data_IF_402486832491
#
_entry.id   IF_402486832491
#
_cell.length_a   1.000
_cell.length_b   1.000
_cell.length_c   1.000
_cell.angle_alpha   90.00
_cell.angle_beta   90.00
_cell.angle_gamma   90.00
#
_symmetry.space_group_name_H-M   'P 1'
#
loop_
_entity.id
_entity.type
_entity.pdbx_description
1 polymer ?
#
# COMPACT_ATOMS: atom_id res chain seq x y z
N UNK A 1 15.21 12.62 -11.33
CA UNK A 1 13.64 11.51 -11.52
C UNK A 1 13.72 10.99 -10.48
N UNK A 2 12.56 11.05 -9.79
CA UNK A 2 12.08 10.88 -8.21
C UNK A 2 11.06 10.02 -8.82
N UNK A 3 11.05 8.58 -8.12
CA UNK A 3 9.77 7.16 -8.35
C UNK A 3 9.51 7.23 -7.21
N UNK A 4 8.43 6.84 -7.06
CA UNK A 4 7.99 6.62 -6.10
C UNK A 4 6.59 5.14 -6.24
N UNK A 5 6.80 4.47 -5.19
CA UNK A 5 5.66 3.35 -5.58
C UNK A 5 4.68 3.34 -4.66
N UNK A 6 3.18 2.89 -4.72
CA UNK A 6 2.26 2.97 -3.94
C UNK A 6 2.15 1.45 -3.70
N UNK A 7 1.49 0.57 -3.00
CA UNK A 7 0.97 -0.75 -2.53
C UNK A 7 0.11 -0.77 -1.57
N UNK A 8 -0.76 -1.62 -1.07
CA UNK A 8 -1.49 -1.88 -0.02
C UNK A 8 -0.88 -3.57 0.10
N UNK A 9 -1.07 -3.81 1.37
CA UNK A 9 -1.20 -5.16 2.52
C UNK A 9 -2.41 -5.05 3.51
N UNK A 10 -2.93 -6.62 3.51
CA UNK A 10 -3.82 -6.53 4.41
C UNK A 10 -3.28 -7.20 5.93
N UNK A 11 -3.60 -7.01 6.86
CA UNK A 11 -3.21 -7.72 8.02
C UNK A 11 -4.49 -8.16 8.81
N UNK A 12 -4.23 -9.83 8.62
CA UNK A 12 -5.52 -10.49 9.14
C UNK A 12 -5.58 -10.38 10.87
N UNK A 13 -7.10 -9.97 10.93
CA UNK A 13 -7.89 -9.61 12.19
C UNK A 13 -7.25 -11.11 12.69
N UNK A 14 -7.28 -10.34 14.32
CA UNK A 14 -7.00 -11.42 15.42
C UNK A 14 -8.12 -12.42 15.40
N UNK A 15 -8.44 -13.49 16.01
CA UNK A 15 -9.97 -14.11 16.45
C UNK A 15 -10.51 -14.99 14.88
N UNK A 16 -11.73 -15.38 15.50
CA UNK A 16 -12.13 -15.70 14.54
C UNK A 16 -12.88 -14.76 13.26
N UNK A 17 -13.21 -15.43 12.38
CA UNK A 17 -13.64 -14.38 10.68
C UNK A 17 -15.01 -14.75 10.84
N UNK A 18 -15.91 -13.56 10.28
CA UNK A 18 -16.78 -12.77 10.28
C UNK A 18 -17.59 -13.07 8.82
N UNK A 19 -18.09 -14.29 8.72
CA UNK A 19 -18.34 -14.94 7.03
C UNK A 19 -19.25 -13.58 6.51
N UNK A 20 -19.16 -13.59 4.84
CA UNK A 20 -19.75 -12.54 4.42
C UNK A 20 -21.02 -12.57 4.75
N UNK A 21 -21.99 -13.35 4.60
CA UNK A 21 -23.15 -13.56 4.46
C UNK A 21 -24.04 -12.97 6.44
N UNK A 22 -23.49 -13.56 7.51
CA UNK A 22 -23.68 -13.25 8.66
C UNK A 22 -23.24 -12.19 8.60
N UNK A 23 -22.12 -11.72 8.41
CA UNK A 23 -21.60 -9.85 8.19
C UNK A 23 -22.48 -9.12 7.66
N UNK A 24 -23.63 -9.33 6.22
CA UNK A 24 -24.27 -8.59 5.51
C UNK A 24 -25.33 -8.38 6.57
N UNK A 25 -26.14 -9.84 7.09
CA UNK A 25 -27.19 -9.87 8.09
C UNK A 25 -26.91 -9.13 9.34
N UNK A 26 -25.63 -8.65 9.69
CA UNK A 26 -25.83 -8.34 11.11
C UNK A 26 -25.52 -9.09 11.97
N UNK A 27 -25.55 -10.55 11.80
CA UNK A 27 -25.72 -11.56 12.78
C UNK A 27 -24.53 -12.26 13.61
N UNK A 28 -24.01 -12.05 14.21
CA UNK A 28 -22.85 -12.00 15.22
C UNK A 28 -22.98 -14.05 15.69
N UNK A 29 -22.56 -14.95 15.21
CA UNK A 29 -22.62 -16.23 15.84
C UNK A 29 -22.04 -16.48 17.14
N UNK A 30 -23.16 -17.08 17.59
CA UNK A 30 -22.96 -17.50 18.89
C UNK A 30 -21.49 -18.21 19.34
N UNK A 31 -20.60 -18.08 20.28
CA UNK A 31 -19.40 -19.03 20.29
C UNK A 31 -18.10 -17.84 19.55
N UNK A 32 -18.36 -16.85 19.17
CA UNK A 32 -17.16 -16.01 18.31
C UNK A 32 -16.80 -15.36 19.50
N UNK A 33 -16.14 -15.76 20.45
CA UNK A 33 -15.31 -14.83 21.13
C UNK A 33 -13.92 -13.90 20.39
N UNK A 34 -14.09 -12.45 20.64
CA UNK A 34 -13.00 -12.02 20.30
C UNK A 34 -13.21 -11.77 18.63
N UNK A 35 -14.21 -11.91 18.38
CA UNK A 35 -14.62 -11.44 16.82
C UNK A 35 -14.31 -10.15 16.73
N UNK A 36 -13.13 -9.14 16.00
CA UNK A 36 -12.90 -8.34 15.48
C UNK A 36 -14.07 -7.91 14.59
N UNK A 37 -15.29 -6.81 15.11
CA UNK A 37 -16.66 -6.46 13.89
C UNK A 37 -16.33 -5.80 13.11
N UNK A 38 -14.99 -5.01 13.25
CA UNK A 38 -14.56 -3.28 12.54
C UNK A 38 -14.04 -4.13 10.88
N UNK A 39 -13.44 -5.80 11.39
CA UNK A 39 -12.77 -5.79 10.73
C UNK A 39 -13.33 -5.64 9.19
N UNK A 40 -12.81 -6.10 7.70
CA UNK A 40 -13.72 -5.92 6.54
C UNK A 40 -12.87 -7.54 5.13
N UNK A 41 -13.64 -7.89 4.74
CA UNK A 41 -12.77 -8.90 3.57
C UNK A 41 -12.45 -8.03 2.79
N UNK A 42 -11.14 -8.28 2.22
CA UNK A 42 -10.42 -8.18 0.96
C UNK A 42 -9.29 -9.31 0.33
N UNK A 43 -9.09 -9.01 -1.49
CA UNK A 43 -8.58 -9.96 -1.41
C UNK A 43 -7.40 -9.46 -2.04
N UNK A 44 -6.33 -10.39 -1.42
CA UNK A 44 -5.20 -10.21 -1.32
C UNK A 44 -4.76 -11.44 -2.55
N UNK A 45 -3.59 -11.03 -3.17
CA UNK A 45 -3.35 -11.57 -4.04
C UNK A 45 -2.36 -13.35 -3.88
N UNK A 46 -1.63 -12.86 -2.72
CA UNK A 46 -0.84 -14.11 -2.27
C UNK A 46 -1.77 -15.05 -1.20
N UNK A 47 -2.67 -14.09 -0.57
CA UNK A 47 -3.26 -15.00 0.75
C UNK A 47 -4.60 -15.30 -0.30
N UNK A 48 -5.39 -14.76 -1.17
CA UNK A 48 -6.44 -14.91 -1.59
C UNK A 48 -7.45 -14.21 -0.73
N UNK A 49 -8.46 -14.39 0.22
CA UNK A 49 -9.63 -13.87 0.59
C UNK A 49 -9.21 -13.36 2.23
N UNK A 50 -8.79 -12.62 2.16
CA UNK A 50 -8.35 -11.93 3.93
C UNK A 50 -8.98 -11.50 4.53
N UNK A 51 -9.86 -11.44 5.48
CA UNK A 51 -10.61 -10.78 6.72
C UNK A 51 -9.73 -10.17 8.02
N UNK A 52 -9.79 -8.58 7.57
CA UNK A 52 -9.45 -7.99 8.83
C UNK A 52 -9.02 -6.36 8.53
N UNK A 53 -7.65 -5.92 8.28
CA UNK A 53 -7.76 -4.21 8.15
C UNK A 53 -6.41 -4.19 7.42
N UNK A 54 -6.89 -3.39 6.37
CA UNK A 54 -5.64 -2.74 5.38
C UNK A 54 -5.12 -1.88 5.85
N UNK A 55 -3.39 -2.08 5.27
CA UNK A 55 -2.87 -0.39 5.22
C UNK A 55 -2.20 -0.27 3.64
N UNK A 56 -1.58 0.88 3.28
CA UNK A 56 -1.00 1.35 2.12
C UNK A 56 0.03 2.04 2.69
N UNK A 57 0.99 1.40 2.01
CA UNK A 57 2.47 1.82 1.77
C UNK A 57 2.82 2.74 0.63
N UNK A 58 3.51 3.53 0.47
CA UNK A 58 4.22 4.56 -0.02
C UNK A 58 5.90 4.27 -0.23
N UNK A 59 6.60 4.14 -1.30
CA UNK A 59 8.07 3.70 -1.20
C UNK A 59 8.94 4.70 -1.93
N UNK A 60 9.85 5.28 -1.79
CA UNK A 60 10.73 5.92 -2.54
C UNK A 60 11.83 4.60 -3.00
N UNK A 61 12.09 4.95 -4.76
CA UNK A 61 13.28 4.19 -5.18
C UNK A 61 14.74 4.39 -5.07
N UNK A 62 14.50 5.47 -4.52
CA UNK A 62 16.52 6.24 -4.81
C UNK A 62 16.33 7.13 -3.62
N UNK A 63 16.99 6.90 -2.52
CA UNK A 63 17.04 5.94 -1.55
C UNK A 63 16.28 5.37 -1.38
N UNK A 64 15.60 3.92 -1.35
CA UNK A 64 14.70 2.83 -0.71
C UNK A 64 13.92 3.31 0.34
N UNK A 65 13.28 3.90 0.60
CA UNK A 65 12.41 5.05 2.24
C UNK A 65 11.31 4.52 2.28
N UNK A 66 10.95 4.59 3.19
CA UNK A 66 9.68 4.48 3.50
C UNK A 66 8.89 5.82 3.56
N UNK A 67 7.78 6.11 2.31
CA UNK A 67 7.39 7.56 2.56
C UNK A 67 5.64 7.92 3.69
N UNK A 68 5.13 6.92 3.32
CA UNK A 68 4.37 6.74 4.14
C UNK A 68 3.42 5.32 4.22
N UNK A 69 2.99 5.15 5.75
CA UNK A 69 2.34 3.64 6.23
C UNK A 69 1.56 4.14 6.43
N UNK A 70 0.40 3.88 6.12
CA UNK A 70 -0.99 4.25 6.32
C UNK A 70 -2.52 2.98 6.88
N UNK A 71 -2.80 3.19 7.79
CA UNK A 71 -3.95 2.89 7.93
C UNK A 71 -4.95 2.53 6.71
N UNK A 72 -6.13 1.79 6.19
CA UNK A 72 -7.28 1.70 5.32
C UNK A 72 -7.92 0.64 5.59
N UNK A 73 -9.60 0.72 5.53
CA UNK A 73 -10.41 -0.05 5.78
C UNK A 73 -10.25 -1.60 5.26
N UNK A 74 -9.83 -1.16 3.76
CA UNK A 74 -9.80 -2.12 3.02
C UNK A 74 -8.49 -1.68 1.37
N UNK A 75 -8.56 -2.67 1.03
CA UNK A 75 -7.87 -1.85 -0.08
C UNK A 75 -8.69 -1.50 -1.61
N UNK A 76 -9.98 -1.68 -1.50
CA UNK A 76 -10.79 -0.29 -2.34
C UNK A 76 -10.78 0.72 -2.66
N UNK A 77 -10.11 1.27 -1.28
CA UNK A 77 -9.78 2.91 -1.47
C UNK A 77 -8.15 3.18 -1.61
N UNK A 78 -7.37 2.11 -2.26
CA UNK A 78 -6.07 2.64 -2.66
C UNK A 78 -5.87 3.76 -3.57
N UNK A 79 -7.03 3.58 -4.52
CA UNK A 79 -6.56 4.85 -6.05
C UNK A 79 -6.68 6.48 -4.92
N UNK A 80 -7.80 6.58 -3.85
CA UNK A 80 -8.00 7.89 -2.94
C UNK A 80 -6.86 8.17 -2.06
N UNK A 81 -6.27 6.81 -1.60
CA UNK A 81 -5.08 6.95 -0.98
C UNK A 81 -3.57 7.09 -1.30
N UNK A 82 -3.64 6.64 -2.36
CA UNK A 82 -2.58 6.94 -3.53
C UNK A 82 -2.87 8.69 -3.64
N UNK A 83 -3.83 9.36 -3.92
CA UNK A 83 -3.88 10.76 -4.42
C UNK A 83 -3.48 11.05 -3.11
N UNK A 84 -4.14 10.86 -1.78
CA UNK A 84 -3.95 12.20 -0.69
C UNK A 84 -2.36 12.09 -0.43
N UNK A 85 -1.65 10.86 -0.45
CA UNK A 85 -0.82 10.58 0.33
C UNK A 85 0.45 11.19 -0.61
N UNK A 86 0.38 11.88 -1.71
CA UNK A 86 1.42 12.56 -2.63
C UNK A 86 1.24 14.04 -2.83
N UNK A 87 -0.17 14.69 -2.40
CA UNK A 87 -0.46 15.64 -2.33
C UNK A 87 0.80 16.87 -2.05
N UNK A 88 1.60 16.53 -1.06
CA UNK A 88 3.02 17.33 -0.95
C UNK A 88 4.03 17.24 -1.52
N UNK A 89 4.04 15.67 -2.62
CA UNK A 89 5.36 15.55 -3.30
C UNK A 89 4.90 16.36 -4.88
N UNK A 90 4.11 17.12 -4.53
CA UNK A 90 4.34 17.82 -6.39
C UNK A 90 5.52 18.87 -6.04
N UNK A 91 6.27 18.66 -7.38
CA UNK A 91 7.04 19.49 -7.90
C UNK A 91 8.70 18.64 -6.95
N UNK A 92 8.79 17.76 -6.49
CA UNK A 92 9.49 16.29 -5.81
C UNK A 92 9.34 15.27 -6.41
N UNK A 93 8.79 14.69 -7.10
CA UNK A 93 8.45 12.82 -7.16
C UNK A 93 8.07 13.69 -8.67
N UNK A 94 8.98 12.58 -9.97
CA UNK A 94 8.12 13.16 -11.08
C UNK A 94 6.93 11.87 -11.77
N UNK A 95 7.50 10.17 -11.19
CA UNK A 95 6.34 9.51 -11.59
C UNK A 95 6.20 8.53 -10.07
N UNK A 96 4.51 8.33 -10.17
CA UNK A 96 3.86 7.42 -9.26
C UNK A 96 3.52 6.07 -9.93
N UNK A 97 3.50 4.96 -9.17
CA UNK A 97 3.51 3.69 -9.57
C UNK A 97 2.55 3.03 -8.54
N UNK A 98 1.99 2.37 -9.47
CA UNK A 98 0.80 1.71 -8.52
C UNK A 98 0.52 0.55 -9.30
N UNK A 99 -0.15 -0.56 -8.40
CA UNK A 99 -0.94 -1.49 -9.34
C UNK A 99 -2.23 -1.46 -10.08
N UNK A 100 -2.75 -2.66 -10.27
CA UNK A 100 -4.02 -2.08 -11.14
C UNK A 100 -4.80 -1.97 -10.67
N UNK A 101 -5.39 -1.59 -9.22
CA UNK A 101 -6.15 -1.15 -8.34
C UNK A 101 -6.06 0.71 -9.02
N UNK A 102 -5.24 1.23 -9.02
CA UNK A 102 -5.28 2.51 -9.45
C UNK A 102 -5.13 2.65 -11.29
N UNK A 103 -5.48 1.49 -12.02
CA UNK A 103 -5.79 2.03 -13.45
C UNK A 103 -7.02 2.20 -13.35
N UNK A 104 -7.10 3.86 -13.09
CA UNK A 104 -8.08 4.81 -14.02
C UNK A 104 -7.84 6.06 -14.51
N UNK A 105 -8.86 6.58 -15.96
CA UNK A 105 -8.20 7.02 -17.12
C UNK A 105 -8.14 8.85 -16.39
N UNK A 106 -9.44 8.40 -15.16
CA UNK A 106 -9.67 10.48 -14.82
C UNK A 106 -8.10 10.02 -13.88
N UNK A 107 -7.95 9.52 -12.52
CA UNK A 107 -7.11 9.60 -12.17
C UNK A 107 -5.58 9.99 -12.50
N UNK A 108 -5.70 9.11 -13.65
CA UNK A 108 -4.26 9.53 -14.82
C UNK A 108 -3.76 10.91 -15.03
N UNK A 109 -5.22 11.40 -15.53
CA UNK A 109 -4.70 12.88 -15.82
C UNK A 109 -4.97 13.38 -14.89
N UNK A 110 -6.02 13.56 -13.79
CA UNK A 110 -5.46 14.38 -12.73
C UNK A 110 -4.29 14.47 -12.30
N UNK A 111 -3.59 12.88 -12.25
CA UNK A 111 -2.08 13.18 -11.67
C UNK A 111 -1.25 13.89 -12.53
N UNK A 112 -1.17 13.83 -13.63
CA UNK A 112 -0.86 14.97 -14.53
C UNK A 112 -0.90 15.95 -14.71
N UNK A 113 -2.39 16.52 -14.74
CA UNK A 113 -2.88 17.97 -14.37
C UNK A 113 -2.57 18.70 -12.83
N UNK A 114 -2.76 18.07 -12.18
CA UNK A 114 -3.04 18.89 -10.88
C UNK A 114 -1.23 18.47 -10.03
N UNK A 115 -1.05 17.36 -10.35
CA UNK A 115 0.16 17.41 -9.56
C UNK A 115 1.69 17.42 -10.45
N UNK A 116 1.45 17.43 -12.01
CA UNK A 116 2.43 17.47 -12.92
C UNK A 116 3.75 16.20 -12.74
N UNK A 117 2.71 14.98 -12.12
CA UNK A 117 3.26 13.65 -11.99
C UNK A 117 2.70 12.68 -13.19
N UNK A 118 3.62 11.68 -13.66
CA UNK A 118 3.17 10.26 -14.26
C UNK A 118 2.43 10.08 -13.51
N UNK A 119 1.45 8.85 -13.30
CA UNK A 119 0.88 8.14 -12.63
C UNK A 119 0.93 6.92 -13.69
N UNK A 120 1.87 5.80 -13.30
CA UNK A 120 1.81 4.47 -14.13
C UNK A 120 1.02 3.48 -12.98
N UNK A 121 0.67 2.64 -14.08
CA UNK A 121 -0.34 1.45 -13.64
C UNK A 121 -0.08 0.78 -14.56
N UNK A 122 -0.78 -1.36 -14.09
CA UNK A 122 -0.52 -1.67 -14.78
C UNK A 122 -2.36 -1.84 -15.23
N UNK A 123 -2.56 -1.69 -16.90
CA UNK A 123 -3.65 -1.21 -17.64
C UNK A 123 -4.42 -2.71 -17.57
N UNK A 124 -5.84 -2.57 -17.02
CA UNK A 124 -6.78 -3.63 -17.11
C UNK A 124 -7.08 -3.91 -18.30
N UNK A 125 -7.36 -5.07 -18.26
CA UNK A 125 -7.85 -6.31 -19.94
C UNK A 125 -8.66 -5.74 -20.40
N UNK A 126 -9.82 -5.21 -19.54
CA UNK A 126 -11.11 -5.10 -20.25
C UNK A 126 -11.42 -3.44 -19.96
N UNK A 127 -10.65 -2.84 -20.70
CA UNK A 127 -10.46 -1.50 -20.42
C UNK A 127 -11.21 -0.85 -21.86
N UNK A 128 -11.87 0.30 -21.28
CA UNK A 128 -12.64 1.64 -22.40
C UNK A 128 -11.94 1.69 -23.49
N UNK A 129 -12.57 1.55 -24.62
CA UNK A 129 -11.60 1.95 -25.92
C UNK A 129 -11.58 2.77 -26.37
N UNK A 130 -11.75 3.98 -25.86
CA UNK A 130 -11.73 5.40 -26.32
C UNK A 130 -9.92 5.83 -26.56
N UNK A 131 -10.36 6.79 -27.40
CA UNK A 131 -8.97 6.97 -28.14
C UNK A 131 -8.20 7.87 -26.76
N UNK A 132 -8.73 8.65 -26.17
CA UNK A 132 -7.81 8.56 -24.86
C UNK A 132 -6.89 7.33 -24.21
N UNK A 133 -8.22 6.58 -23.88
CA UNK A 133 -7.10 5.57 -22.88
C UNK A 133 -6.53 4.32 -23.73
N UNK A 134 -6.77 4.38 -25.15
CA UNK A 134 -5.61 3.73 -25.66
C UNK A 134 -4.42 4.70 -25.89
N UNK A 135 -4.41 5.89 -25.97
CA UNK A 135 -3.17 6.55 -25.51
C UNK A 135 -2.41 6.64 -24.42
N UNK A 136 -3.27 6.79 -23.28
CA UNK A 136 -2.53 6.22 -21.89
C UNK A 136 -2.15 4.99 -22.22
N UNK A 137 -2.76 3.65 -22.48
CA UNK A 137 -2.21 2.49 -22.64
C UNK A 137 -0.66 2.71 -23.64
N UNK A 138 -0.60 2.91 -24.33
CA UNK A 138 0.70 3.18 -25.38
C UNK A 138 1.43 4.00 -24.56
N UNK A 139 1.29 5.18 -23.61
CA UNK A 139 2.46 5.63 -22.85
C UNK A 139 2.54 4.95 -21.46
N UNK A 140 1.78 4.04 -20.70
CA UNK A 140 2.04 3.25 -19.83
C UNK A 140 2.91 2.04 -20.55
N UNK A 141 3.11 1.60 -21.87
CA UNK A 141 3.55 0.38 -22.64
C UNK A 141 4.68 0.73 -22.64
N UNK A 142 5.38 2.24 -22.86
CA UNK A 142 6.67 2.21 -23.55
C UNK A 142 7.81 1.63 -22.43
N UNK A 143 9.12 1.17 -23.40
CA UNK A 143 10.05 -0.01 -22.50
C UNK A 143 10.57 1.02 -21.57
N UNK A 144 10.61 2.43 -21.22
CA UNK A 144 11.12 2.70 -20.09
C UNK A 144 10.16 2.69 -18.92
N UNK A 145 8.88 2.80 -19.38
CA UNK A 145 7.62 2.73 -18.49
C UNK A 145 7.52 1.53 -18.03
N UNK A 146 7.54 0.56 -18.60
CA UNK A 146 7.88 -1.12 -18.46
C UNK A 146 8.72 -1.68 -17.58
N UNK A 147 10.10 -0.76 -17.70
CA UNK A 147 10.96 -1.32 -16.51
C UNK A 147 10.93 -0.54 -15.44
N UNK A 148 10.44 0.34 -15.19
CA UNK A 148 10.02 1.09 -14.05
C UNK A 148 8.87 0.20 -12.85
N UNK A 149 7.81 -0.05 -14.01
CA UNK A 149 6.60 -1.09 -13.41
C UNK A 149 7.39 -2.24 -12.99
N UNK A 150 8.09 -3.17 -13.20
CA UNK A 150 9.17 -3.70 -12.89
C UNK A 150 9.78 -3.92 -11.60
N UNK A 151 10.52 -2.51 -11.37
CA UNK A 151 11.03 -2.18 -10.28
C UNK A 151 10.29 -1.92 -9.33
N UNK A 152 8.84 -1.38 -9.32
CA UNK A 152 8.16 -1.60 -8.17
C UNK A 152 8.02 -3.05 -7.47
N UNK A 153 7.68 -3.61 -7.67
CA UNK A 153 7.56 -4.87 -7.26
C UNK A 153 9.19 -5.40 -6.13
N UNK A 154 10.43 -4.93 -6.96
CA UNK A 154 11.68 -4.69 -6.06
C UNK A 154 11.81 -3.89 -5.10
N UNK A 155 11.36 -2.81 -4.76
CA UNK A 155 10.95 -1.67 -3.99
C UNK A 155 9.85 -1.81 -3.08
N UNK A 156 8.46 -2.08 -3.21
CA UNK A 156 7.11 -1.54 -2.29
C UNK A 156 7.28 -3.17 -1.79
N UNK A 157 6.99 -4.75 -2.74
CA UNK A 157 6.88 -5.80 -1.91
C UNK A 157 7.64 -6.00 -0.78
N UNK A 158 9.27 -6.09 -1.31
CA UNK A 158 10.47 -6.32 -0.09
C UNK A 158 10.11 -5.45 1.44
N UNK A 159 9.57 -3.93 1.02
CA UNK A 159 9.21 -2.89 2.05
C UNK A 159 8.10 -3.41 2.93
N UNK A 160 6.77 -4.31 2.17
CA UNK A 160 5.78 -4.84 3.49
C UNK A 160 6.55 -5.81 4.04
N UNK A 161 7.33 -7.13 3.19
CA UNK A 161 7.71 -7.67 4.05
C UNK A 161 8.37 -7.36 4.97
N UNK A 162 9.82 -6.31 5.16
CA UNK A 162 10.46 -5.64 6.28
C UNK A 162 9.67 -5.26 7.25
N UNK A 163 8.18 -4.46 7.14
CA UNK A 163 7.14 -4.30 8.22
C UNK A 163 6.72 -5.05 8.68
N UNK A 164 6.08 -6.40 7.94
CA UNK A 164 5.70 -7.50 8.34
C UNK A 164 6.56 -8.16 9.18
N UNK A 165 7.83 -8.84 9.23
CA UNK A 165 9.31 -8.82 10.12
C UNK A 165 9.11 -8.52 11.08
N UNK A 166 9.78 -7.13 10.94
CA UNK A 166 9.76 -6.25 12.09
C UNK A 166 8.57 -6.55 12.87
N UNK A 167 7.18 -6.06 12.99
CA UNK A 167 6.03 -6.39 13.91
C UNK A 167 5.32 -7.94 13.97
N UNK A 168 5.75 -8.82 13.26
CA UNK A 168 5.39 -9.85 13.19
C UNK A 168 3.43 -10.04 13.02
N UNK A 169 3.41 -8.96 11.82
CA UNK A 169 2.02 -8.56 11.90
C UNK A 169 1.40 -9.61 11.23
N UNK A 170 1.64 -10.80 10.81
CA UNK A 170 1.09 -11.90 10.95
C UNK A 170 0.47 -12.59 12.21
N UNK A 171 0.82 -12.55 13.04
CA UNK A 171 0.43 -12.44 14.27
C UNK A 171 -0.19 -11.43 14.93
N UNK A 172 -0.78 -10.69 14.38
CA UNK A 172 -1.31 -8.89 15.45
C UNK A 172 -2.65 -9.64 15.92
N UNK A 173 -2.38 -9.55 17.22
CA UNK A 173 -3.02 -9.30 18.28
C UNK A 173 -4.35 -8.49 18.57
N UNK A 174 -4.30 -7.18 17.59
CA UNK A 174 -5.32 -5.99 17.78
C UNK A 174 -6.64 -5.78 17.55
N UNK A 175 -7.39 -5.87 17.81
CA UNK A 175 -9.01 -5.41 17.64
C UNK A 175 -9.43 -3.80 17.50
N UNK A 176 -10.15 -3.80 16.20
CA UNK A 176 -10.84 -2.89 15.91
C UNK A 176 -9.99 -1.80 15.23
N UNK A 177 -10.54 -0.90 14.22
CA UNK A 177 -10.17 0.20 14.17
C UNK A 177 -9.29 1.11 14.27
N UNK A 178 -9.52 1.37 15.56
CA UNK A 178 -8.67 2.80 16.01
C UNK A 178 -7.57 1.78 16.52
N UNK A 179 -7.35 0.66 16.79
CA UNK A 179 -5.75 0.09 17.47
C UNK A 179 -5.09 -0.13 16.29
N UNK A 180 -5.69 -0.54 15.29
CA UNK A 180 -4.84 -0.70 14.12
C UNK A 180 -4.64 0.45 12.98
N UNK A 181 -5.15 1.77 13.52
CA UNK A 181 -4.84 2.92 13.17
C UNK A 181 -3.42 3.39 13.51
N UNK A 182 -3.75 3.31 15.35
CA UNK A 182 -2.52 3.64 15.91
C UNK A 182 -0.72 2.70 15.93
N UNK A 183 -1.50 1.75 15.75
CA UNK A 183 -0.09 0.74 15.36
C UNK A 183 0.23 0.88 13.91
N UNK A 184 -0.82 1.01 12.98
CA UNK A 184 0.20 1.03 11.32
C UNK A 184 0.74 2.84 11.65
N UNK A 185 0.48 3.43 12.09
CA UNK A 185 1.31 5.06 12.62
C UNK A 185 1.97 4.65 13.58
N UNK A 186 2.49 3.98 13.78
CA UNK A 186 3.61 3.71 14.93
C UNK A 186 4.40 2.83 14.41
N UNK A 187 4.48 2.10 13.81
CA UNK A 187 5.05 1.12 12.89
C UNK A 187 5.54 1.97 11.77
N UNK A 188 5.03 2.32 10.98
CA UNK A 188 5.51 3.41 9.92
C UNK A 188 6.79 4.49 10.46
N UNK A 189 6.44 5.01 11.66
CA UNK A 189 6.77 6.28 12.22
C UNK A 189 8.36 5.52 12.35
N UNK A 190 8.35 4.66 13.05
CA UNK A 190 9.72 3.95 13.86
C UNK A 190 10.38 3.29 12.78
N UNK A 191 9.91 2.57 11.17
CA UNK A 191 10.63 2.55 10.47
C UNK A 191 11.15 3.60 9.79
N UNK A 192 10.22 4.69 9.51
CA UNK A 192 10.77 6.05 8.67
C UNK A 192 11.88 6.76 9.70
N UNK A 193 11.65 6.34 11.06
CA UNK A 193 12.90 7.06 11.88
C UNK A 193 14.19 6.49 11.36
N UNK A 194 14.18 5.23 12.05
CA UNK A 194 15.14 4.21 11.90
C UNK A 194 16.17 4.47 10.65
N UNK A 195 15.06 4.64 9.34
CA UNK A 195 15.89 4.68 7.80
C UNK A 195 16.64 5.75 7.59
N UNK A 196 15.74 6.82 8.27
CA UNK A 196 16.22 8.26 8.19
C UNK A 196 17.47 8.13 8.90
N UNK A 197 17.48 7.96 10.05
CA UNK A 197 18.84 7.45 10.76
C UNK A 197 20.02 7.33 10.14
N UNK A 198 19.72 6.13 9.51
CA UNK A 198 20.84 4.87 8.98
C UNK A 198 21.12 5.66 7.89
N UNK A 199 20.38 6.49 6.59
CA UNK A 199 20.74 7.30 5.09
C UNK A 199 21.46 8.39 6.17
N UNK A 200 21.15 9.45 6.91
CA UNK A 200 22.02 9.95 7.45
C UNK A 200 23.61 9.78 7.90
N UNK A 201 23.83 8.16 8.42
CA UNK A 201 24.83 8.30 8.77
C UNK A 201 25.65 7.34 7.74
N UNK A 202 25.09 7.51 6.53
CA UNK A 202 25.80 6.64 4.90
C UNK A 202 25.14 5.06 5.45
N UNK A 203 24.55 4.97 6.32
CA UNK A 203 24.42 3.44 6.35
C UNK A 203 22.81 3.06 5.64
N UNK A 204 22.65 1.46 5.23
CA UNK A 204 21.76 0.95 4.52
C UNK A 204 20.64 1.18 4.77
N UNK A 205 19.55 2.03 4.32
CA UNK A 205 17.80 2.11 4.83
C UNK A 205 17.07 0.42 4.93
N UNK A 206 17.66 -0.28 4.31
CA UNK A 206 17.23 -1.70 4.16
C UNK A 206 17.63 -2.56 5.63
N UNK A 207 19.21 -2.04 6.49
CA UNK A 207 19.57 -2.84 7.40
C UNK A 207 19.12 -2.32 8.47
N UNK A 208 17.29 -2.12 8.72
CA UNK A 208 17.13 -1.42 10.04
C UNK A 208 16.83 -2.16 10.90
N UNK A 209 16.65 -4.01 10.80
CA UNK A 209 15.49 -4.98 11.37
C UNK A 209 16.16 -5.11 12.66
N UNK A 210 17.64 -5.23 12.88
CA UNK A 210 18.10 -5.53 14.24
C UNK A 210 18.70 -4.25 14.83
N UNK A 211 18.13 -3.11 14.35
CA UNK A 211 17.83 -1.39 15.14
C UNK A 211 16.78 -1.55 15.62
N UNK A 212 15.59 -1.39 14.68
CA UNK A 212 14.53 -1.35 15.70
C UNK A 212 13.80 -2.26 16.34
N UNK A 213 14.50 -3.61 16.42
CA UNK A 213 14.47 -5.00 17.50
C UNK A 213 15.14 -4.42 18.58
N UNK A 214 15.97 -3.49 18.91
CA UNK A 214 17.29 -3.40 19.51
C UNK A 214 18.07 -4.83 19.84
N UNK A 215 18.07 -5.48 18.77
CA UNK A 215 19.12 -6.47 18.50
C UNK A 215 20.05 -5.93 18.32
#
# INVERSE_FOLDING_TARGET
>A
MHVISGDTMMNKAWGPVWHTKQKAQGIIPEGLRGLDQEATWSKSHSDGWVYGHGSFCLVAHSPCLLGAFKYMRNSAHAAKRLWLETGHLRGIVDTVMMDRKADDKDLVFEFQRQRKMTLLTTPRRNSDHTEARQQMIKVQNLPKNQRLRTQRGQTVEPMQGLVKEIFALDCCWMHGRRNHRWLVAAMGGAVQMHQSLAYQQGRSPWKIKQEVLGL
#
